data_IF_994882441634
#
_entry.id   IF_994882441634
#
_cell.length_a   1.000
_cell.length_b   1.000
_cell.length_c   1.000
_cell.angle_alpha   90.00
_cell.angle_beta   90.00
_cell.angle_gamma   90.00
#
_symmetry.space_group_name_H-M   'P 1'
#
loop_
_entity.id
_entity.type
_entity.pdbx_description
1 polymer ?
#
# COMPACT_ATOMS: atom_id res chain seq x y z
N UNK A 1 1.72 -17.80 14.51
CA UNK A 1 1.00 -17.57 12.95
C UNK A 1 2.50 -16.97 11.87
N UNK A 2 1.46 -17.62 10.90
CA UNK A 2 2.49 -16.92 9.80
C UNK A 2 2.41 -15.79 9.35
N UNK A 3 3.77 -15.73 9.58
CA UNK A 3 4.21 -13.81 9.15
C UNK A 3 4.09 -14.05 7.96
N UNK A 4 3.64 -13.13 7.06
CA UNK A 4 3.59 -12.58 5.85
C UNK A 4 4.32 -11.58 5.89
N UNK A 5 5.64 -11.68 5.51
CA UNK A 5 6.48 -10.24 5.82
C UNK A 5 6.32 -9.77 4.43
N UNK A 6 6.26 -9.92 3.31
CA UNK A 6 5.58 -9.73 2.32
C UNK A 6 4.45 -8.79 1.95
N UNK A 7 3.39 -9.25 2.59
CA UNK A 7 1.78 -8.85 2.99
C UNK A 7 2.14 -7.46 4.04
N UNK A 8 2.70 -7.69 4.84
CA UNK A 8 2.69 -6.31 5.57
C UNK A 8 3.87 -5.57 5.21
N UNK A 9 4.74 -5.96 4.49
CA UNK A 9 5.09 -4.84 3.60
C UNK A 9 4.44 -3.70 2.78
N UNK A 10 3.49 -4.77 1.93
CA UNK A 10 2.54 -4.49 0.78
C UNK A 10 1.11 -3.49 2.21
N UNK A 11 0.99 -3.64 3.00
CA UNK A 11 -0.16 -2.94 3.62
C UNK A 11 0.67 -1.60 4.14
N UNK A 12 2.28 -1.96 4.30
CA UNK A 12 3.04 -0.93 4.84
C UNK A 12 3.25 0.37 3.51
N UNK A 13 3.67 -0.35 2.56
CA UNK A 13 3.46 0.92 0.80
C UNK A 13 1.88 1.49 0.97
N UNK A 14 1.01 0.79 1.14
CA UNK A 14 -0.71 1.23 0.94
C UNK A 14 -0.90 2.01 2.52
N UNK A 15 -0.66 2.34 3.21
CA UNK A 15 -0.72 3.20 4.38
C UNK A 15 -0.02 4.40 4.26
N UNK A 16 1.18 3.84 4.35
CA UNK A 16 2.23 5.31 4.07
C UNK A 16 2.09 5.52 2.90
N UNK A 17 1.82 5.28 1.43
CA UNK A 17 1.76 6.11 0.80
C UNK A 17 0.27 6.84 0.70
N UNK A 18 -0.90 6.38 1.03
CA UNK A 18 -2.25 7.23 1.27
C UNK A 18 -2.15 7.83 2.25
N UNK A 19 -1.36 7.65 3.47
CA UNK A 19 -0.91 9.11 4.29
C UNK A 19 -0.36 10.19 3.71
N UNK A 20 1.03 10.22 2.68
CA UNK A 20 1.84 11.16 2.00
C UNK A 20 0.86 11.59 1.52
N UNK A 21 0.41 10.73 0.68
CA UNK A 21 -0.75 10.93 -0.72
C UNK A 21 -1.68 12.34 0.39
N UNK A 22 -2.75 11.69 0.74
CA UNK A 22 -3.75 12.73 1.56
C UNK A 22 -3.58 14.24 2.30
N UNK A 23 -1.96 14.61 2.74
CA UNK A 23 -1.19 15.42 3.47
C UNK A 23 -0.88 16.51 1.77
N UNK A 24 -0.44 16.04 0.89
CA UNK A 24 -0.46 17.23 -0.29
C UNK A 24 0.68 17.62 -0.43
N UNK A 25 1.09 18.49 0.90
CA UNK A 25 2.48 19.22 1.01
C UNK A 25 3.48 18.61 1.19
N UNK A 26 3.49 17.28 1.21
CA UNK A 26 4.69 16.57 1.33
C UNK A 26 5.12 15.20 0.23
N UNK A 27 4.09 15.43 -0.37
CA UNK A 27 4.34 14.65 -1.87
C UNK A 27 5.65 14.53 -2.62
N UNK A 28 5.99 15.87 -3.22
CA UNK A 28 7.24 15.98 -3.67
C UNK A 28 8.39 15.57 -2.49
N UNK A 29 8.87 16.25 -0.94
CA UNK A 29 9.53 15.86 -0.78
C UNK A 29 10.07 13.84 -0.87
N UNK A 30 9.00 13.38 -0.27
CA UNK A 30 8.37 12.30 0.16
C UNK A 30 8.76 11.28 -1.44
N UNK A 31 8.22 11.95 -2.37
CA UNK A 31 8.63 11.18 -3.51
C UNK A 31 10.35 11.34 -4.25
N UNK A 32 10.74 12.37 -3.67
CA UNK A 32 12.38 12.48 -3.99
C UNK A 32 13.16 11.36 -3.01
N UNK A 33 12.93 11.10 -1.90
CA UNK A 33 13.45 10.60 -0.56
C UNK A 33 13.09 8.72 -1.61
N UNK A 34 11.87 8.47 -1.91
CA UNK A 34 11.72 7.17 -2.59
C UNK A 34 12.49 6.79 -3.81
N UNK A 35 13.08 8.24 -4.42
CA UNK A 35 13.63 8.15 -5.77
C UNK A 35 15.18 7.49 -5.19
N UNK A 36 15.86 8.18 -4.52
CA UNK A 36 16.75 8.07 -3.95
C UNK A 36 17.02 6.55 -3.37
N UNK A 37 16.30 6.10 -2.32
CA UNK A 37 15.94 4.66 -2.00
C UNK A 37 15.99 3.76 -3.50
N UNK A 38 15.47 3.77 -4.09
CA UNK A 38 15.29 2.72 -5.89
C UNK A 38 16.61 3.16 -6.08
N UNK A 39 17.26 4.31 -6.08
CA UNK A 39 18.55 4.35 -7.15
C UNK A 39 19.70 4.09 -6.17
N UNK A 40 19.65 3.54 -4.94
CA UNK A 40 20.25 2.99 -4.18
C UNK A 40 20.41 1.30 -4.05
N UNK A 41 19.12 1.20 -4.16
CA UNK A 41 18.96 -0.35 -4.15
C UNK A 41 18.78 -0.89 -5.36
N UNK A 42 18.74 -0.10 -6.67
CA UNK A 42 18.64 -0.97 -7.93
C UNK A 42 20.16 -1.73 -8.64
N UNK A 43 21.01 -1.11 -8.29
CA UNK A 43 22.47 -2.25 -8.72
C UNK A 43 22.59 -3.08 -7.75
N UNK A 44 21.72 -3.30 -6.52
CA UNK A 44 22.15 -4.65 -5.79
C UNK A 44 21.32 -5.95 -6.26
N UNK A 45 21.78 -6.66 -6.05
CA UNK A 45 21.11 -8.38 -6.53
C UNK A 45 20.70 -9.21 -5.28
N UNK A 46 21.56 -8.56 -3.91
CA UNK A 46 20.81 -10.18 -3.04
C UNK A 46 19.24 -9.68 -2.74
N UNK A 47 19.02 -10.62 -2.54
CA UNK A 47 17.66 -11.08 -2.22
C UNK A 47 16.92 -9.57 -1.00
N UNK A 48 17.49 -9.35 -0.55
CA UNK A 48 17.06 -8.48 1.03
C UNK A 48 16.81 -6.50 0.10
N UNK A 49 18.01 -6.78 -0.64
CA UNK A 49 17.66 -5.33 -1.28
C UNK A 49 16.92 -5.62 -2.21
N UNK A 50 16.89 -6.60 -3.22
CA UNK A 50 15.12 -6.96 -3.88
C UNK A 50 14.18 -6.60 -3.51
N UNK A 51 13.54 -7.43 -2.00
CA UNK A 51 12.47 -7.21 -1.61
C UNK A 51 12.34 -5.32 -1.45
N UNK A 52 13.25 -4.71 -0.68
CA UNK A 52 13.01 -3.47 -0.40
C UNK A 52 12.97 -2.19 -1.74
N UNK A 53 13.45 -2.90 -2.89
CA UNK A 53 13.50 -2.39 -4.04
C UNK A 53 12.07 -2.35 -4.51
N UNK A 54 11.32 -3.20 -4.23
CA UNK A 54 10.28 -3.37 -4.27
C UNK A 54 9.50 -3.07 -3.70
N UNK A 55 9.35 -2.74 -2.08
CA UNK A 55 8.73 -1.96 -1.42
C UNK A 55 8.96 -0.58 -1.85
N UNK A 56 9.76 -0.14 -2.43
CA UNK A 56 9.98 1.25 -2.24
C UNK A 56 9.38 2.21 -3.94
N UNK A 57 9.19 0.82 -5.20
CA UNK A 57 8.81 0.92 -5.99
C UNK A 57 7.01 1.16 -5.98
N UNK A 58 6.94 0.17 -5.15
CA UNK A 58 5.50 0.05 -4.60
C UNK A 58 4.84 1.12 -3.83
N UNK A 59 5.80 1.36 -2.95
CA UNK A 59 5.45 3.29 -2.29
C UNK A 59 5.61 3.76 -2.96
N UNK A 60 5.94 4.18 -3.94
CA UNK A 60 5.84 5.48 -4.82
C UNK A 60 4.83 5.43 -5.55
N UNK A 61 4.49 3.98 -6.59
CA UNK A 61 3.10 3.75 -6.96
C UNK A 61 2.00 4.06 -6.07
N UNK A 62 1.82 3.99 -4.72
CA UNK A 62 0.67 4.05 -3.93
C UNK A 62 0.59 5.56 -3.81
N UNK A 63 2.23 6.48 -3.58
CA UNK A 63 1.80 8.00 -3.20
C UNK A 63 1.16 8.70 -4.54
N UNK A 64 1.26 8.36 -5.71
CA UNK A 64 1.40 8.69 -7.29
C UNK A 64 -0.06 8.16 -7.53
N UNK A 65 -0.52 7.53 -7.46
CA UNK A 65 -1.65 6.42 -7.27
C UNK A 65 -2.94 7.16 -8.75
N UNK A 66 -3.00 8.51 -8.38
CA UNK A 66 -3.85 8.54 -9.51
C UNK A 66 -3.29 9.94 -10.36
N UNK A 67 -1.86 9.69 -10.48
CA UNK A 67 -0.90 9.94 -11.44
C UNK A 67 -0.84 9.12 -12.86
N UNK A 68 -1.07 9.46 -14.08
CA UNK A 68 -0.91 8.83 -15.21
C UNK A 68 0.64 7.95 -15.13
N UNK A 69 1.78 8.10 -14.31
CA UNK A 69 3.05 7.42 -14.51
C UNK A 69 3.01 6.37 -13.91
N UNK A 70 1.98 6.39 -13.16
CA UNK A 70 1.77 4.97 -11.99
C UNK A 70 2.18 3.30 -12.97
N UNK A 71 1.44 3.70 -14.51
CA UNK A 71 1.70 2.68 -15.05
C UNK A 71 3.15 2.02 -15.52
N UNK A 72 4.14 2.64 -15.74
CA UNK A 72 5.12 2.51 -15.80
C UNK A 72 6.35 1.87 -14.42
N UNK A 73 5.47 2.27 -12.77
CA UNK A 73 5.57 1.95 -11.96
C UNK A 73 5.23 0.44 -11.30
N UNK A 74 3.80 0.04 -11.73
CA UNK A 74 3.57 -1.02 -12.13
C UNK A 74 4.01 -2.05 -12.64
N UNK A 75 4.13 -1.63 -13.96
CA UNK A 75 5.02 -2.50 -14.60
C UNK A 75 6.54 -3.07 -14.39
N UNK A 76 7.41 -2.02 -13.68
CA UNK A 76 8.67 -2.51 -12.89
C UNK A 76 8.59 -3.18 -11.93
N UNK A 77 7.28 -2.48 -11.04
CA UNK A 77 7.14 -3.68 -9.86
C UNK A 77 6.77 -4.98 -9.85
N UNK A 78 5.91 -5.28 -10.87
CA UNK A 78 5.65 -6.51 -11.48
C UNK A 78 6.79 -7.48 -12.26
N UNK A 79 7.64 -6.51 -12.71
CA UNK A 79 8.83 -6.96 -13.29
C UNK A 79 9.67 -7.47 -12.29
N UNK A 80 9.96 -7.22 -10.94
CA UNK A 80 10.50 -6.79 -9.88
C UNK A 80 10.35 -8.74 -8.91
N UNK A 81 8.97 -8.12 -8.98
CA UNK A 81 8.66 -8.97 -8.27
C UNK A 81 8.42 -10.51 -8.94
N UNK A 82 8.34 -10.63 -10.47
CA UNK A 82 8.54 -12.19 -11.24
C UNK A 82 9.65 -12.56 -11.30
N UNK A 83 10.66 -11.85 -11.20
CA UNK A 83 11.61 -11.76 -10.64
C UNK A 83 12.70 -12.88 -10.22
N UNK A 84 12.08 -12.32 -8.55
CA UNK A 84 12.03 -12.77 -7.15
C UNK A 84 11.18 -14.07 -7.08
N UNK A 85 10.24 -14.32 -7.60
CA UNK A 85 9.13 -15.58 -7.73
C UNK A 85 8.09 -14.85 -6.48
N UNK A 86 8.29 -13.51 -6.11
CA UNK A 86 7.52 -12.94 -5.06
C UNK A 86 6.19 -12.63 -5.78
N UNK A 87 4.83 -12.48 -4.74
CA UNK A 87 3.69 -12.94 -5.03
C UNK A 87 3.61 -11.28 -4.48
N UNK A 88 4.26 -10.41 -4.23
CA UNK A 88 4.14 -8.78 -3.71
C UNK A 88 3.03 -8.12 -4.65
N UNK A 89 3.79 -7.97 -6.05
CA UNK A 89 3.08 -7.21 -6.48
C UNK A 89 1.61 -7.53 -6.79
N UNK A 90 1.40 -8.75 -6.54
CA UNK A 90 -0.45 -9.20 -6.94
C UNK A 90 -1.04 -9.27 -5.67
N UNK A 91 -0.50 -9.04 -4.64
CA UNK A 91 -1.45 -8.91 -3.04
C UNK A 91 -1.24 -7.00 -3.25
N UNK A 92 -0.41 -6.76 -3.70
CA UNK A 92 -0.55 -5.30 -3.88
C UNK A 92 -2.09 -4.69 -4.48
N UNK A 93 -1.76 -5.32 -6.23
CA UNK A 93 -3.17 -4.81 -7.13
C UNK A 93 -4.61 -5.48 -6.27
N UNK A 94 -4.14 -6.52 -5.11
CA UNK A 94 -5.43 -7.22 -4.70
C UNK A 94 -6.27 -5.61 -3.19
N UNK A 95 -5.28 -5.27 -2.66
CA UNK A 95 -5.18 -3.92 -2.18
C UNK A 95 -5.62 -3.05 -2.66
N UNK A 96 -5.07 -3.26 -3.89
CA UNK A 96 -5.63 -1.78 -5.08
C UNK A 96 -6.95 -1.54 -5.35
N UNK A 97 -7.95 -2.84 -5.57
CA UNK A 97 -9.04 -3.37 -6.36
C UNK A 97 -9.94 -3.45 -5.44
N UNK A 98 -9.67 -3.90 -3.92
CA UNK A 98 -10.47 -3.76 -2.86
C UNK A 98 -10.73 -2.12 -2.29
N UNK A 99 -9.82 -1.80 -2.38
CA UNK A 99 -9.65 -0.39 -1.83
C UNK A 99 -10.24 0.80 -2.45
N UNK A 100 -9.80 0.13 -4.24
CA UNK A 100 -11.07 1.65 -4.84
C UNK A 100 -12.61 1.59 -5.08
N UNK A 101 -12.73 2.82 -4.38
CA UNK A 101 -14.33 3.37 -4.24
C UNK A 101 -14.89 3.45 -5.70
N UNK A 102 -15.26 2.24 -6.82
CA UNK A 102 -16.44 2.24 -7.67
C UNK A 102 -17.81 2.77 -6.92
N UNK A 103 -18.36 4.38 -7.63
CA UNK A 103 -19.10 4.06 -6.75
C UNK A 103 -20.36 3.78 -7.70
N UNK A 104 -21.20 2.08 -7.03
CA UNK A 104 -22.55 1.59 -7.64
C UNK A 104 -23.37 2.68 -7.36
N UNK A 105 -23.69 3.70 -7.44
CA UNK A 105 -24.91 4.12 -7.50
C UNK A 105 -26.35 3.19 -7.72
N UNK A 106 -27.04 3.33 -7.34
CA UNK A 106 -28.02 1.70 -7.19
C UNK A 106 -28.73 1.43 -8.28
N UNK A 107 -28.78 0.27 -9.09
CA UNK A 107 -29.36 0.05 -9.67
C UNK A 107 -30.16 0.35 -11.19
N UNK A 108 -29.66 1.38 -11.42
CA UNK A 108 -29.65 2.34 -12.76
C UNK A 108 -28.66 2.52 -13.59
N UNK A 109 -27.91 1.98 -14.85
CA UNK A 109 -26.69 2.81 -15.37
C UNK A 109 -27.48 4.04 -16.54
N UNK A 110 -27.13 5.07 -15.83
CA UNK A 110 -27.03 6.20 -16.90
C UNK A 110 -25.99 7.40 -16.15
N UNK A 111 -24.74 8.21 -16.71
CA UNK A 111 -24.64 9.19 -16.55
C UNK A 111 -23.43 9.54 -15.51
N UNK A 112 -22.08 9.77 -16.02
CA UNK A 112 -21.32 10.62 -15.53
C UNK A 112 -20.51 9.96 -14.31
N UNK A 113 -19.46 9.74 -14.53
CA UNK A 113 -18.35 9.23 -13.13
C UNK A 113 -17.85 10.58 -12.14
N UNK A 114 -18.40 10.12 -11.32
CA UNK A 114 -17.76 11.26 -10.35
C UNK A 114 -17.52 10.73 -8.70
N UNK A 115 -16.26 10.86 -8.63
CA UNK A 115 -14.91 10.40 -7.32
C UNK A 115 -14.91 8.85 -7.11
N UNK A 116 -13.36 8.40 -7.87
CA UNK A 116 -12.78 7.51 -7.26
C UNK A 116 -12.13 8.39 -5.48
N UNK A 117 -12.85 7.63 -5.06
CA UNK A 117 -11.93 7.81 -3.78
C UNK A 117 -10.98 6.41 -3.19
N UNK A 118 -10.55 6.28 -1.97
CA UNK A 118 -9.60 4.81 -1.75
C UNK A 118 -10.60 5.32 -0.18
N UNK A 119 -10.77 3.85 -0.06
CA UNK A 119 -11.04 3.12 1.15
C UNK A 119 -10.56 2.76 1.86
N UNK A 120 -10.24 3.00 3.29
CA UNK A 120 -9.33 2.28 4.41
C UNK A 120 -9.99 1.91 5.21
N UNK A 121 -10.77 2.14 6.02
CA UNK A 121 -12.17 1.11 6.65
C UNK A 121 -12.94 2.17 6.60
N UNK A 122 -14.13 0.95 6.40
CA UNK A 122 -15.25 1.19 6.80
C UNK A 122 -16.48 0.39 8.35
N UNK A 123 -17.07 1.76 8.67
CA UNK A 123 -17.98 0.98 10.52
C UNK A 123 -19.58 0.72 9.67
N UNK A 124 -20.06 -0.91 10.27
CA UNK A 124 -21.36 -0.96 9.66
C UNK A 124 -21.77 -1.91 10.82
N UNK A 125 -22.78 -1.81 11.21
CA UNK A 125 -23.65 -2.34 12.12
C UNK A 125 -24.29 -3.57 11.29
N UNK A 126 -23.37 -4.79 11.66
CA UNK A 126 -23.85 -6.44 11.53
C UNK A 126 -24.87 -6.90 12.74
N UNK A 127 -25.96 -7.39 11.78
CA UNK A 127 -26.85 -8.29 12.84
C UNK A 127 -26.72 -9.63 13.05
N UNK A 128 -26.23 -10.28 13.89
CA UNK A 128 -26.27 -11.95 13.95
C UNK A 128 -27.59 -12.35 14.72
N UNK A 129 -28.30 -12.71 14.11
CA UNK A 129 -29.96 -12.59 15.05
C UNK A 129 -30.30 -12.02 15.75
N UNK A 130 -30.18 -12.17 17.05
CA UNK A 130 -31.07 -11.32 17.94
C UNK A 130 -29.56 -10.24 18.45
N UNK A 131 -28.50 -10.19 17.89
CA UNK A 131 -27.45 -9.27 17.97
C UNK A 131 -27.24 -8.48 17.31
N UNK A 132 -26.74 -7.33 17.99
CA UNK A 132 -26.24 -6.30 16.80
C UNK A 132 -24.90 -5.84 17.24
N UNK A 133 -24.07 -5.76 16.24
CA UNK A 133 -22.23 -5.49 16.49
C UNK A 133 -21.64 -4.46 15.63
N UNK A 134 -21.38 -3.60 15.72
CA UNK A 134 -20.33 -2.22 15.41
C UNK A 134 -19.23 -3.36 14.75
N UNK A 135 -19.65 -3.57 13.33
CA UNK A 135 -18.18 -4.09 12.93
C UNK A 135 -17.22 -3.12 11.81
N UNK A 136 -15.48 -2.96 12.14
CA UNK A 136 -14.93 -1.96 11.23
C UNK A 136 -14.11 -3.01 10.78
N UNK A 137 -14.58 -2.57 9.20
CA UNK A 137 -13.87 -3.72 8.00
C UNK A 137 -12.38 -2.66 7.38
N UNK A 138 -11.10 -3.24 7.67
CA UNK A 138 -10.43 -2.79 6.83
C UNK A 138 -10.23 -3.63 5.53
N UNK A 139 -10.32 -2.99 4.29
CA UNK A 139 -10.21 -2.99 2.96
C UNK A 139 -9.01 -3.62 2.36
N UNK A 140 -7.77 -3.22 2.86
CA UNK A 140 -6.48 -3.54 2.79
C UNK A 140 -6.00 -4.98 3.59
N UNK A 141 -6.61 -5.04 4.84
CA UNK A 141 -6.11 -6.22 5.54
C UNK A 141 -7.39 -7.59 5.05
N UNK A 142 -8.40 -7.12 4.56
CA UNK A 142 -9.33 -8.03 3.50
C UNK A 142 -9.05 -8.72 3.10
N UNK A 143 -7.82 -7.86 1.96
CA UNK A 143 -7.48 -7.92 0.50
C UNK A 143 -7.09 -8.81 0.63
N UNK A 144 -5.74 -9.04 2.08
CA UNK A 144 -4.73 -10.13 1.64
C UNK A 144 -5.10 -11.18 2.82
N UNK A 145 -6.43 -10.92 3.24
CA UNK A 145 -6.96 -12.74 4.23
C UNK A 145 -6.40 -12.31 5.46
N UNK A 146 -6.10 -11.29 6.23
CA UNK A 146 -5.90 -10.60 7.52
C UNK A 146 -6.78 -10.34 8.27
N UNK A 147 -6.95 -10.72 8.95
CA UNK A 147 -8.32 -10.77 10.36
C UNK A 147 -7.64 -9.56 11.19
N UNK A 148 -6.43 -9.94 11.53
CA UNK A 148 -5.65 -9.28 12.81
C UNK A 148 -4.33 -8.71 13.26
N UNK A 149 -3.88 -7.62 13.59
CA UNK A 149 -2.12 -7.69 13.45
C UNK A 149 -1.79 -7.40 14.88
N UNK A 150 -0.64 -8.42 15.29
CA UNK A 150 -0.15 -8.33 16.64
C UNK A 150 0.29 -6.68 16.83
N UNK A 151 0.31 -6.14 18.01
CA UNK A 151 0.79 -4.82 18.34
C UNK A 151 2.61 -4.56 17.29
N UNK A 152 3.04 -5.32 17.27
CA UNK A 152 4.32 -5.28 16.65
C UNK A 152 3.93 -5.14 15.02
N UNK A 153 3.37 -5.93 14.31
CA UNK A 153 2.58 -5.51 13.13
C UNK A 153 2.03 -4.16 12.81
N UNK A 154 0.82 -4.02 14.11
CA UNK A 154 0.50 -3.03 13.73
C UNK A 154 0.65 -1.26 14.58
N UNK A 155 2.27 -1.46 14.78
CA UNK A 155 3.20 -0.59 14.83
C UNK A 155 4.13 0.00 13.32
N UNK A 156 4.71 -1.42 12.79
CA UNK A 156 5.30 -0.91 11.65
C UNK A 156 4.69 -0.85 10.73
N UNK A 157 3.58 -1.16 10.56
CA UNK A 157 2.29 -0.64 9.11
C UNK A 157 1.82 0.84 9.65
N UNK A 158 1.20 1.00 10.93
CA UNK A 158 0.96 2.33 10.72
C UNK A 158 1.56 3.48 11.09
N UNK A 159 2.77 3.04 12.13
CA UNK A 159 3.55 3.75 13.24
C UNK A 159 4.65 4.36 12.30
N UNK A 160 5.07 3.44 12.22
CA UNK A 160 6.74 4.07 11.30
C UNK A 160 6.76 4.62 10.28
N UNK A 161 7.42 5.92 10.10
CA UNK A 161 7.54 6.48 8.97
C UNK A 161 8.30 5.88 7.92
N UNK A 162 8.46 6.63 6.63
CA UNK A 162 9.19 6.80 5.56
C UNK A 162 10.92 7.16 6.25
N UNK A 163 11.15 7.85 6.98
CA UNK A 163 12.48 8.11 7.37
C UNK A 163 13.29 7.37 8.38
N UNK A 164 12.41 6.67 9.52
CA UNK A 164 12.82 5.77 9.74
C UNK A 164 12.91 4.25 9.00
N UNK A 165 12.20 4.41 8.23
CA UNK A 165 12.76 3.04 7.17
C UNK A 165 13.86 3.44 6.04
N UNK A 166 14.36 4.28 5.88
CA UNK A 166 15.46 4.73 5.24
C UNK A 166 16.36 4.71 6.42
N UNK A 167 16.18 5.37 7.31
CA UNK A 167 17.36 5.19 8.39
C UNK A 167 18.36 3.91 8.81
N UNK A 168 17.22 3.01 8.89
CA UNK A 168 16.67 1.38 9.52
C UNK A 168 17.45 0.60 8.29
N UNK A 169 17.39 1.10 6.79
CA UNK A 169 17.80 0.31 5.41
C UNK A 169 19.50 1.15 5.51
N UNK A 170 19.61 1.69 5.86
CA UNK A 170 20.71 2.78 5.61
C UNK A 170 20.78 3.87 4.11
N UNK A 171 19.55 3.99 3.91
CA UNK A 171 19.62 4.80 2.78
C UNK A 171 20.00 6.26 3.07
N UNK A 172 20.78 6.56 1.95
CA UNK A 172 21.40 7.86 2.06
C UNK A 172 19.80 8.58 1.18
N UNK A 173 19.49 9.96 2.60
CA UNK A 173 18.61 11.11 1.74
C UNK A 173 18.83 12.37 2.52
N UNK A 174 18.29 13.27 1.17
CA UNK A 174 18.68 14.81 1.90
C UNK A 174 17.27 15.01 2.20
N UNK A 175 16.94 16.08 3.38
CA UNK A 175 15.54 16.89 3.54
C UNK A 175 15.59 18.12 3.13
#
# INVERSE_FOLDING_TARGET
MATHPHKLLVLKAFYLGQGIAKKGTYVAPAVAMVDAAIAFLEPKQDETSRVRLLFYVLLKAEILRSNPSVADLRSRARNISRAMGSEMFDEYMAVEEETQTRVRAGGIQKGVIADQGIRTTETFLAKYGSFVKTEVVDYACKALGIRSLSDKEFHFVHKTSLKELLEKHGVPFSI
#
